data_IF_130451029522
#
_entry.id   IF_130451029522
#
_cell.length_a   1.000
_cell.length_b   1.000
_cell.length_c   1.000
_cell.angle_alpha   90.00
_cell.angle_beta   90.00
_cell.angle_gamma   90.00
#
_symmetry.space_group_name_H-M   'P 1'
#
loop_
_entity.id
_entity.type
_entity.pdbx_description
1 polymer ?
#
# COMPACT_ATOMS: atom_id res chain seq x y z
N UNK A 1 0.54 -16.20 13.01
CA UNK A 1 0.48 -15.55 14.31
C UNK A 1 1.89 -14.31 14.44
N UNK A 2 2.51 -15.17 14.11
CA UNK A 2 4.22 -13.90 14.29
C UNK A 2 3.81 -12.83 13.66
N UNK A 3 3.15 -12.41 12.56
CA UNK A 3 2.91 -11.86 11.61
C UNK A 3 1.83 -10.28 11.49
N UNK A 4 0.83 -10.63 12.29
CA UNK A 4 -0.39 -10.04 12.64
C UNK A 4 -0.36 -8.94 14.07
N UNK A 5 -0.74 -8.09 14.09
CA UNK A 5 -0.32 -7.21 15.06
C UNK A 5 -1.12 -8.14 16.79
N UNK A 6 -1.95 -8.41 16.73
CA UNK A 6 -2.39 -9.35 17.77
C UNK A 6 -2.09 -10.54 17.87
N UNK A 7 -1.01 -11.17 17.42
CA UNK A 7 -0.29 -12.15 17.30
C UNK A 7 -0.93 -13.63 18.06
N UNK A 8 -2.37 -13.60 17.32
CA UNK A 8 -3.06 -14.41 17.03
C UNK A 8 -3.35 -15.44 15.79
N UNK A 9 -4.23 -16.46 15.50
CA UNK A 9 -4.81 -17.15 14.46
C UNK A 9 -3.83 -18.27 13.82
N UNK A 10 -4.34 -18.76 13.58
CA UNK A 10 -3.65 -20.21 12.94
C UNK A 10 -2.81 -19.51 11.73
N UNK A 11 -2.28 -20.52 10.93
CA UNK A 11 -0.65 -20.80 9.91
C UNK A 11 -1.88 -20.68 8.83
N UNK A 12 -0.89 -19.93 7.62
CA UNK A 12 -0.78 -19.99 6.46
C UNK A 12 -0.56 -21.18 5.64
N UNK A 13 -1.26 -22.29 4.39
CA UNK A 13 -0.82 -23.01 4.17
C UNK A 13 0.66 -22.57 3.55
N UNK A 14 0.32 -21.40 2.95
CA UNK A 14 1.46 -21.02 2.14
C UNK A 14 2.34 -19.39 2.58
N UNK A 15 3.14 -19.49 2.68
CA UNK A 15 3.71 -17.60 2.93
C UNK A 15 5.11 -17.79 1.73
N UNK A 16 4.25 -16.57 0.92
CA UNK A 16 5.17 -16.46 -0.15
C UNK A 16 5.66 -14.42 0.31
N UNK A 17 7.02 -14.47 0.11
CA UNK A 17 7.90 -13.12 0.42
C UNK A 17 8.56 -13.02 -0.74
N UNK A 18 7.36 -12.29 -2.30
CA UNK A 18 8.42 -11.54 -3.35
C UNK A 18 9.45 -10.66 -2.80
N UNK A 19 10.64 -11.10 -4.27
CA UNK A 19 12.05 -10.11 -3.75
C UNK A 19 11.65 -8.62 -4.68
N UNK A 20 10.70 -8.69 -5.05
CA UNK A 20 10.16 -7.06 -6.17
C UNK A 20 8.97 -7.93 -6.78
N UNK A 21 8.77 -6.86 -7.68
CA UNK A 21 7.11 -6.21 -8.34
C UNK A 21 7.64 -8.30 -9.63
N UNK A 22 8.67 -8.44 -10.36
CA UNK A 22 8.57 -9.16 -11.36
C UNK A 22 8.43 -10.64 -10.77
N UNK A 23 9.70 -10.71 -9.56
CA UNK A 23 8.79 -11.89 -8.93
C UNK A 23 7.93 -12.39 -8.99
N UNK A 24 7.19 -11.21 -8.01
CA UNK A 24 5.63 -11.28 -7.36
C UNK A 24 4.96 -11.77 -9.03
N UNK A 25 5.35 -11.12 -9.91
CA UNK A 25 4.25 -11.40 -11.20
C UNK A 25 4.54 -12.26 -11.69
N UNK A 26 5.92 -12.93 -12.41
CA UNK A 26 6.39 -14.29 -12.52
C UNK A 26 5.77 -15.87 -11.32
N UNK A 27 5.71 -15.52 -9.85
CA UNK A 27 4.87 -16.21 -9.13
C UNK A 27 3.55 -16.33 -9.46
N UNK A 28 2.63 -15.60 -9.81
CA UNK A 28 1.19 -15.15 -9.97
C UNK A 28 1.19 -15.52 -10.91
N UNK A 29 2.21 -15.99 -12.26
CA UNK A 29 1.76 -16.28 -13.59
C UNK A 29 1.46 -18.06 -13.45
N UNK A 30 2.80 -18.54 -12.85
CA UNK A 30 2.49 -19.93 -12.46
C UNK A 30 1.82 -20.63 -11.51
N UNK A 31 1.27 -19.61 -10.70
CA UNK A 31 0.18 -20.43 -9.77
C UNK A 31 -1.17 -20.45 -10.32
N UNK A 32 -1.68 -21.52 -9.68
CA UNK A 32 -2.77 -22.55 -10.49
C UNK A 32 -4.23 -21.15 -9.92
N UNK A 33 -4.92 -20.26 -11.13
CA UNK A 33 -5.79 -19.40 -10.68
C UNK A 33 -6.75 -20.33 -9.34
N UNK A 34 -7.12 -21.66 -9.22
CA UNK A 34 -7.72 -22.19 -8.00
C UNK A 34 -7.27 -21.36 -6.62
N UNK A 35 -6.21 -21.58 -6.86
CA UNK A 35 -5.58 -21.10 -5.10
C UNK A 35 -5.79 -19.87 -4.89
N UNK A 36 -5.97 -19.61 -3.69
CA UNK A 36 -6.70 -18.72 -3.42
C UNK A 36 -5.49 -17.41 -2.54
N UNK A 37 -5.65 -16.24 -3.11
CA UNK A 37 -4.44 -15.64 -2.79
C UNK A 37 -4.94 -14.01 -1.70
N UNK A 38 -3.80 -14.38 -0.83
CA UNK A 38 -4.33 -13.25 0.20
C UNK A 38 -3.10 -12.54 0.64
N UNK A 39 -3.43 -11.10 0.61
CA UNK A 39 -2.31 -10.20 0.69
C UNK A 39 -2.22 -9.99 2.20
N UNK A 40 -1.26 -9.77 2.57
CA UNK A 40 -1.05 -9.42 4.12
C UNK A 40 -0.10 -8.20 4.63
N UNK A 41 -0.33 -6.85 4.61
CA UNK A 41 0.52 -6.18 4.89
C UNK A 41 0.71 -6.14 6.33
N UNK A 42 1.62 -4.95 7.61
CA UNK A 42 1.83 -5.30 8.79
C UNK A 42 1.42 -5.79 9.63
N UNK A 43 -0.10 -6.14 9.23
CA UNK A 43 -1.38 -6.79 9.93
C UNK A 43 -1.80 -6.12 10.84
N UNK A 44 -1.98 -4.80 10.82
CA UNK A 44 -2.45 -3.68 11.97
C UNK A 44 -4.24 -3.87 12.19
N UNK A 45 -4.96 -4.13 10.87
CA UNK A 45 -6.08 -4.63 10.72
C UNK A 45 -6.81 -5.78 10.52
N UNK A 46 -5.54 -6.51 10.95
CA UNK A 46 -6.25 -8.28 10.88
C UNK A 46 -6.38 -9.22 12.06
N UNK A 47 -7.42 -9.63 11.91
CA UNK A 47 -7.33 -10.75 13.18
C UNK A 47 -8.05 -12.04 11.98
N UNK A 48 -6.73 -12.79 12.27
CA UNK A 48 -6.80 -14.48 11.39
C UNK A 48 -7.61 -15.63 12.73
N UNK A 49 -8.51 -15.93 12.03
CA UNK A 49 -8.93 -17.33 12.85
C UNK A 49 -7.67 -18.35 13.05
N UNK A 50 -8.47 -19.17 14.00
CA UNK A 50 -7.51 -20.41 14.34
C UNK A 50 -7.41 -21.62 13.51
N UNK A 51 -8.43 -21.27 12.46
CA UNK A 51 -8.20 -22.21 11.28
C UNK A 51 -7.30 -21.99 10.04
N UNK A 52 -7.05 -20.73 10.49
CA UNK A 52 -5.65 -19.85 9.74
C UNK A 52 -6.46 -19.43 8.24
N UNK A 53 -5.39 -19.03 7.36
CA UNK A 53 -5.79 -18.68 6.23
C UNK A 53 -5.22 -20.11 4.92
N UNK A 54 -5.88 -20.21 4.09
CA UNK A 54 -6.01 -20.75 2.91
C UNK A 54 -5.97 -20.24 2.14
N UNK A 55 -4.67 -21.38 0.91
CA UNK A 55 -4.03 -20.35 -0.10
C UNK A 55 -2.67 -20.02 0.44
N UNK A 56 -2.54 -19.34 -0.76
CA UNK A 56 -0.85 -18.20 -0.07
C UNK A 56 -1.30 -17.08 -0.01
N UNK A 57 -0.17 -16.94 1.27
CA UNK A 57 -0.50 -15.58 2.08
C UNK A 57 0.53 -14.74 1.52
N UNK A 58 0.71 -13.40 0.84
CA UNK A 58 1.44 -12.86 -0.05
C UNK A 58 1.64 -11.64 1.01
N UNK A 59 3.35 -11.55 1.42
CA UNK A 59 3.48 -10.16 2.16
C UNK A 59 4.92 -9.06 1.43
N UNK A 60 4.23 -8.03 1.32
CA UNK A 60 5.74 -7.39 0.53
C UNK A 60 6.08 -6.74 1.53
N UNK A 61 7.27 -7.19 1.71
CA UNK A 61 8.46 -6.77 2.61
C UNK A 61 9.81 -6.74 2.00
N UNK A 62 10.32 -5.90 3.42
CA UNK A 62 11.93 -6.08 2.69
C UNK A 62 12.42 -4.61 1.78
N UNK A 63 13.69 -4.45 1.50
CA UNK A 63 13.84 -3.21 0.83
C UNK A 63 13.25 -2.51 -0.03
N UNK A 64 13.07 -3.38 -1.40
CA UNK A 64 12.28 -2.94 -2.33
C UNK A 64 11.11 -2.44 -2.47
N UNK A 65 10.12 -3.07 -1.51
CA UNK A 65 8.92 -2.88 -0.67
C UNK A 65 8.86 -1.90 0.06
N UNK A 66 9.89 -1.54 1.35
CA UNK A 66 9.61 -0.48 2.12
C UNK A 66 10.20 0.92 1.50
N UNK A 67 10.87 0.86 0.52
CA UNK A 67 11.41 2.04 -0.51
C UNK A 67 10.52 3.44 -0.53
N UNK A 68 10.80 4.37 0.14
CA UNK A 68 10.00 5.67 -0.37
C UNK A 68 11.45 6.52 -0.86
N UNK A 69 11.33 7.27 -2.06
CA UNK A 69 11.87 8.32 -2.38
C UNK A 69 10.99 9.52 -2.61
N UNK A 70 11.89 10.60 -2.64
CA UNK A 70 11.16 11.81 -2.87
C UNK A 70 11.76 12.26 -4.52
N UNK A 71 10.48 12.51 -5.21
CA UNK A 71 10.40 12.94 -7.23
C UNK A 71 10.82 14.17 -6.94
N UNK A 72 10.27 14.78 -8.01
CA UNK A 72 10.49 16.16 -8.33
C UNK A 72 8.88 17.28 -7.29
N UNK A 73 9.64 18.46 -7.14
CA UNK A 73 8.97 18.76 -6.37
C UNK A 73 7.91 18.84 -5.00
N UNK A 74 6.87 18.03 -5.01
CA UNK A 74 6.28 17.79 -4.06
C UNK A 74 5.84 16.22 -3.69
N UNK A 75 6.56 15.25 -4.64
CA UNK A 75 6.00 14.32 -5.38
C UNK A 75 6.95 13.02 -4.23
N UNK A 76 5.73 12.33 -3.64
CA UNK A 76 6.82 10.95 -3.02
C UNK A 76 6.26 9.96 -3.97
N UNK A 77 7.58 8.69 -4.24
CA UNK A 77 7.51 7.51 -4.86
C UNK A 77 7.63 6.59 -3.50
N UNK A 78 6.43 5.65 -3.06
CA UNK A 78 6.37 5.10 -2.06
C UNK A 78 6.27 3.32 -2.61
N UNK A 79 7.03 2.30 -2.38
CA UNK A 79 6.08 0.84 -2.24
C UNK A 79 4.92 0.44 -1.23
N UNK A 80 4.47 -0.59 -1.58
CA UNK A 80 3.23 -0.56 -0.99
C UNK A 80 3.48 -0.97 0.61
N UNK A 81 4.72 -1.88 0.71
CA UNK A 81 4.95 -2.66 1.49
C UNK A 81 5.71 -1.38 2.81
N UNK A 82 5.78 -0.03 2.15
CA UNK A 82 6.21 0.80 3.43
C UNK A 82 5.28 1.83 4.35
N UNK A 83 5.88 1.47 5.21
CA UNK A 83 5.13 2.04 6.27
C UNK A 83 4.14 3.36 6.25
N UNK A 84 3.18 3.74 6.59
CA UNK A 84 2.31 4.88 6.49
C UNK A 84 3.46 6.01 7.14
N UNK A 85 3.72 5.96 8.63
CA UNK A 85 4.65 6.19 9.10
C UNK A 85 5.94 6.70 8.38
N UNK A 86 6.88 5.97 7.73
CA UNK A 86 7.90 6.03 7.14
C UNK A 86 7.73 6.98 6.12
N UNK A 87 6.33 7.20 5.33
CA UNK A 87 6.54 7.68 4.23
C UNK A 87 6.05 9.47 4.57
N UNK A 88 5.04 9.59 5.69
CA UNK A 88 5.10 10.79 6.35
C UNK A 88 6.16 11.23 6.45
N UNK A 89 7.58 10.50 7.51
CA UNK A 89 8.40 11.11 7.78
C UNK A 89 9.55 11.38 6.43
N UNK A 90 10.01 10.74 5.63
CA UNK A 90 10.25 10.96 4.75
C UNK A 90 9.79 12.23 3.56
N UNK A 91 8.33 12.64 3.62
CA UNK A 91 7.80 13.47 3.14
C UNK A 91 8.55 14.97 3.82
N UNK A 92 8.44 14.86 5.59
CA UNK A 92 8.81 15.94 6.08
C UNK A 92 10.20 16.10 5.82
N UNK A 93 11.33 15.16 5.74
CA UNK A 93 12.18 15.35 5.69
C UNK A 93 12.33 15.95 4.68
N UNK A 94 11.80 16.07 3.48
CA UNK A 94 11.95 16.41 2.20
C UNK A 94 11.26 17.90 1.85
N UNK A 95 10.72 18.25 3.42
CA UNK A 95 9.80 19.63 3.08
C UNK A 95 8.22 19.81 2.51
N UNK A 96 8.07 18.24 2.44
CA UNK A 96 6.70 18.14 1.52
C UNK A 96 5.65 18.21 2.61
N UNK A 97 4.32 19.53 2.26
CA UNK A 97 3.57 19.35 3.19
C UNK A 97 2.26 18.77 2.80
N UNK A 98 1.33 17.86 3.80
CA UNK A 98 -0.27 17.65 3.24
C UNK A 98 -0.29 16.07 3.03
N UNK A 99 1.24 14.97 3.57
CA UNK A 99 1.09 13.98 3.84
C UNK A 99 1.46 13.37 5.55
N UNK A 100 1.76 14.88 6.47
CA UNK A 100 1.23 14.33 7.82
C UNK A 100 0.11 13.27 8.25
N UNK A 101 -1.16 13.37 7.64
CA UNK A 101 -2.07 12.87 8.18
C UNK A 101 -1.57 10.73 7.92
N UNK A 102 -0.94 10.89 7.36
CA UNK A 102 -0.40 8.97 7.40
C UNK A 102 0.70 8.69 8.11
N UNK A 103 1.29 9.41 9.27
CA UNK A 103 1.54 9.36 10.72
C UNK A 103 0.63 8.73 11.27
N UNK A 104 -0.55 9.14 11.15
CA UNK A 104 -1.75 8.66 12.50
C UNK A 104 -2.49 7.11 11.97
N UNK A 105 -1.53 6.85 10.68
CA UNK A 105 -2.13 5.88 10.39
C UNK A 105 -1.43 4.42 10.73
N UNK A 106 -1.82 3.29 11.13
CA UNK A 106 -0.78 2.02 11.87
C UNK A 106 -0.53 1.22 10.99
N UNK A 107 -0.38 0.99 9.86
CA UNK A 107 -0.31 0.57 8.64
C UNK A 107 0.55 0.26 7.72
N UNK A 108 0.90 -0.06 6.26
CA UNK A 108 1.71 -0.10 5.62
C UNK A 108 0.57 0.12 3.85
N UNK A 109 1.41 0.96 3.35
CA UNK A 109 0.48 2.45 2.11
C UNK A 109 0.19 1.13 0.77
N UNK A 110 0.33 -0.30 1.11
CA UNK A 110 -0.59 -0.73 0.43
C UNK A 110 -2.26 -1.22 0.62
N UNK A 111 -2.16 -1.24 2.28
CA UNK A 111 -3.25 -1.45 2.89
C UNK A 111 -3.86 -0.50 3.04
N UNK A 112 -3.41 0.72 3.72
CA UNK A 112 -3.94 1.91 3.66
C UNK A 112 -4.83 2.49 1.83
N UNK A 113 -4.07 1.88 1.08
CA UNK A 113 -4.78 1.94 -0.40
C UNK A 113 -5.76 1.23 -0.16
N UNK A 114 -6.12 0.38 -0.34
CA UNK A 114 -7.52 -0.71 -0.11
C UNK A 114 -8.29 -0.09 1.12
N UNK A 115 -8.11 0.23 1.69
CA UNK A 115 -9.57 0.79 2.84
C UNK A 115 -9.79 2.35 2.66
N UNK A 116 -8.62 3.29 1.71
CA UNK A 116 -8.73 4.35 1.80
C UNK A 116 -8.46 5.24 2.77
N UNK A 117 -7.66 4.72 4.00
CA UNK A 117 -7.19 5.03 4.96
C UNK A 117 -6.86 6.08 5.57
N UNK A 118 -7.47 7.25 6.14
CA UNK A 118 -7.26 8.32 6.66
C UNK A 118 -7.04 8.68 8.14
N UNK A 119 -6.78 9.82 8.62
CA UNK A 119 -6.29 10.52 9.68
C UNK A 119 -6.82 12.04 9.91
N UNK A 120 -6.70 12.53 10.64
CA UNK A 120 -7.12 14.29 10.98
C UNK A 120 -7.44 14.99 9.71
N UNK A 121 -8.84 14.51 8.88
CA UNK A 121 -9.74 14.95 8.32
C UNK A 121 -8.93 14.47 6.96
N UNK A 122 -8.07 14.33 6.65
CA UNK A 122 -7.59 13.63 5.15
C UNK A 122 -7.56 12.51 4.78
N UNK A 123 -7.90 11.49 3.74
CA UNK A 123 -7.03 10.71 3.15
C UNK A 123 -6.99 10.09 2.08
N UNK A 124 -6.11 8.76 1.93
CA UNK A 124 -5.12 8.88 0.32
C UNK A 124 -5.58 8.70 -0.51
N UNK A 125 -6.97 8.63 -0.79
CA UNK A 125 -7.61 9.87 -2.52
C UNK A 125 -6.72 11.07 -2.19
N UNK A 126 -6.66 12.06 -1.50
CA UNK A 126 -6.63 13.47 -1.35
C UNK A 126 -5.14 13.93 -1.78
N UNK A 127 -4.20 12.61 -1.77
CA UNK A 127 -2.91 12.84 -2.07
C UNK A 127 -2.37 11.68 -3.23
N UNK A 128 -3.23 10.96 -3.48
CA UNK A 128 -2.78 9.42 -5.00
C UNK A 128 -2.67 10.06 -6.20
N UNK A 129 -1.94 10.36 -6.59
CA UNK A 129 -1.50 10.29 -8.36
C UNK A 129 -1.94 8.97 -8.78
N UNK A 130 -1.27 8.45 -8.24
CA UNK A 130 -1.43 6.82 -9.30
C UNK A 130 -1.08 5.82 -8.42
N UNK A 131 -1.37 4.69 -8.52
CA UNK A 131 -0.87 3.71 -8.01
C UNK A 131 -0.07 2.44 -9.57
N UNK A 132 0.54 1.64 -9.06
CA UNK A 132 1.30 0.91 -9.91
C UNK A 132 0.43 -0.86 -8.50
N UNK A 133 0.47 -1.98 -10.01
CA UNK A 133 0.38 -3.66 -9.19
C UNK A 133 0.18 -4.48 -10.09
N UNK A 134 -0.01 -5.70 -9.41
CA UNK A 134 0.00 -6.84 -10.25
C UNK A 134 -1.20 -7.58 -9.95
N UNK A 135 -2.32 -8.03 -11.39
CA UNK A 135 -3.11 -9.15 -11.08
C UNK A 135 -2.53 -10.06 -11.20
N UNK A 136 -3.99 -11.21 -10.56
CA UNK A 136 -4.10 -12.12 -10.33
C UNK A 136 -3.08 -13.60 -11.61
N UNK A 137 -3.28 -12.89 -12.85
CA UNK A 137 -2.57 -13.48 -13.57
C UNK A 137 -1.33 -12.82 -13.96
N UNK A 138 -0.50 -12.38 -13.20
CA UNK A 138 0.89 -11.32 -12.80
C UNK A 138 0.78 -10.40 -14.25
N UNK A 139 0.10 -9.84 -14.60
CA UNK A 139 -0.09 -8.80 -15.47
C UNK A 139 -0.15 -7.76 -14.57
N UNK A 140 1.18 -6.46 -15.15
CA UNK A 140 1.05 -5.25 -14.47
C UNK A 140 0.61 -4.39 -14.63
N UNK A 141 -0.20 -3.39 -14.11
CA UNK A 141 -1.28 -2.49 -14.37
C UNK A 141 -0.93 -1.30 -13.78
N UNK A 142 -1.52 -0.51 -14.16
CA UNK A 142 -1.11 0.93 -13.40
C UNK A 142 -2.66 1.70 -13.63
N UNK A 143 -2.82 2.47 -12.60
CA UNK A 143 -4.00 3.33 -12.29
C UNK A 143 -3.69 4.36 -11.78
N UNK A 144 -4.52 5.79 -12.45
CA UNK A 144 -4.28 7.12 -12.34
C UNK A 144 -5.40 7.36 -10.86
N UNK A 145 -5.03 8.14 -10.22
CA UNK A 145 -5.81 8.29 -8.87
C UNK A 145 -6.19 9.49 -9.06
N UNK A 146 -6.82 9.89 -7.80
CA UNK A 146 -8.04 11.51 -7.79
C UNK A 146 -7.26 12.78 -7.69
N UNK A 147 -5.99 12.60 -7.07
CA UNK A 147 -5.42 13.90 -6.54
C UNK A 147 -5.29 15.07 -6.91
N UNK A 148 -4.80 14.36 -8.12
CA UNK A 148 -4.50 16.24 -9.44
C UNK A 148 -6.04 16.43 -9.91
N UNK A 149 -6.32 17.82 -9.58
CA UNK A 149 -7.24 18.44 -10.70
C UNK A 149 -7.31 18.34 -12.21
N UNK A 150 -8.55 18.09 -12.10
CA UNK A 150 -9.02 17.63 -13.34
C UNK A 150 -9.05 16.05 -13.96
N UNK A 151 -7.92 15.25 -12.95
CA UNK A 151 -7.73 13.53 -13.39
C UNK A 151 -9.23 12.63 -13.25
N UNK A 152 -9.00 11.77 -14.58
CA UNK A 152 -10.26 11.34 -14.11
C UNK A 152 -9.45 10.05 -13.69
N UNK A 153 -9.64 9.56 -12.29
CA UNK A 153 -9.66 8.52 -11.76
C UNK A 153 -10.06 7.10 -12.28
N UNK A 154 -9.24 6.04 -12.16
CA UNK A 154 -9.61 4.39 -12.65
C UNK A 154 -10.05 4.01 -11.48
N UNK A 155 -10.08 4.52 -10.95
CA UNK A 155 -10.48 3.44 -9.59
C UNK A 155 -11.13 4.72 -8.42
N UNK A 156 -12.36 4.39 -8.79
CA UNK A 156 -13.20 5.40 -6.99
C UNK A 156 -12.69 4.94 -5.54
N UNK A 157 -12.47 5.79 -5.01
CA UNK A 157 -12.14 5.78 -3.56
C UNK A 157 -13.43 6.72 -2.80
N UNK A 158 -14.12 6.16 -1.75
CA UNK A 158 -15.01 6.86 -0.34
C UNK A 158 -14.64 6.08 1.13
N UNK A 159 -15.45 6.76 1.94
CA UNK A 159 -15.29 6.58 2.92
C UNK A 159 -15.05 4.63 3.34
N UNK A 160 -13.53 4.40 4.06
CA UNK A 160 -12.91 2.87 3.90
C UNK A 160 -14.05 1.78 2.82
N UNK A 161 -13.07 2.62 1.61
CA UNK A 161 -13.71 1.48 0.49
C UNK A 161 -12.91 2.46 -1.20
N UNK A 162 -12.46 1.38 -1.69
CA UNK A 162 -11.69 1.48 -3.27
C UNK A 162 -12.67 0.34 -3.86
N UNK A 163 -13.04 0.58 -4.87
CA UNK A 163 -13.44 -0.09 -6.14
C UNK A 163 -11.88 -0.38 -7.05
N UNK A 164 -10.85 -0.99 -6.67
CA UNK A 164 -9.46 -1.25 -7.07
C UNK A 164 -9.90 -3.24 -6.79
N UNK A 165 -9.71 -3.70 -8.30
CA UNK A 165 -10.34 -5.12 -8.52
C UNK A 165 -9.67 -5.69 -7.17
N UNK A 166 -10.33 -6.99 -7.11
CA UNK A 166 -9.78 -7.54 -5.63
C UNK A 166 -8.77 -8.36 -5.91
N UNK A 167 -8.65 -9.00 -7.00
CA UNK A 167 -7.26 -9.62 -7.87
C UNK A 167 -5.80 -8.45 -8.12
N UNK A 168 -6.37 -7.02 -7.66
CA UNK A 168 -5.22 -6.48 -7.70
C UNK A 168 -4.27 -6.60 -6.24
N UNK A 169 -2.91 -6.96 -6.62
CA UNK A 169 -2.08 -6.41 -5.25
C UNK A 169 -1.27 -4.97 -5.91
N UNK A 170 -1.63 -4.12 -5.03
CA UNK A 170 -0.26 -2.95 -5.38
C UNK A 170 0.55 -3.22 -4.76
N UNK A 171 1.71 -2.75 -5.62
CA UNK A 171 3.09 -2.50 -5.51
C UNK A 171 3.91 -1.16 -5.00
N UNK A 172 3.18 0.29 -5.49
CA UNK A 172 4.04 1.13 -5.74
C UNK A 172 3.17 2.34 -5.99
N UNK A 173 2.92 3.18 -5.02
CA UNK A 173 2.29 4.41 -5.45
C UNK A 173 3.33 5.69 -5.53
N UNK A 174 2.57 6.40 -6.48
CA UNK A 174 2.86 7.60 -6.25
C UNK A 174 2.01 9.20 -5.72
N UNK A 175 2.38 9.74 -5.08
CA UNK A 175 1.55 10.14 -3.95
C UNK A 175 2.82 11.88 -4.09
N UNK A 176 1.38 13.01 -3.85
CA UNK A 176 1.53 14.37 -4.00
C UNK A 176 1.14 15.11 -2.38
N UNK A 177 1.96 15.57 -2.46
CA UNK A 177 1.52 16.45 -1.29
C UNK A 177 0.91 18.12 -1.70
N UNK A 178 0.68 19.33 -1.00
CA UNK A 178 0.18 20.11 -1.24
C UNK A 178 1.10 21.48 -0.90
N UNK A 179 2.32 21.13 0.07
CA UNK A 179 3.03 22.53 -0.50
C UNK A 179 4.52 22.26 -0.35
N UNK A 180 5.17 23.24 0.07
CA UNK A 180 6.78 23.21 1.05
C UNK A 180 6.89 23.69 2.30
N UNK A 181 7.25 23.22 2.82
CA UNK A 181 7.78 23.89 4.19
C UNK A 181 9.15 23.74 4.89
N UNK A 182 9.50 24.49 6.04
CA UNK A 182 10.75 23.63 6.67
C UNK A 182 10.67 22.17 7.34
N UNK A 183 11.51 21.07 7.12
CA UNK A 183 11.28 20.07 7.50
C UNK A 183 10.67 19.87 9.16
N UNK A 184 11.11 20.84 10.07
CA UNK A 184 11.33 21.12 11.43
C UNK A 184 9.17 21.54 11.86
N UNK A 185 8.93 22.08 10.74
CA UNK A 185 7.30 22.38 10.71
C UNK A 185 6.28 21.48 10.60
N UNK A 186 6.89 20.36 10.17
CA UNK A 186 6.07 19.11 9.36
C UNK A 186 5.49 18.57 10.41
N UNK A 187 6.24 17.82 10.98
CA UNK A 187 6.28 16.75 12.19
C UNK A 187 6.31 16.69 13.11
#
# INVERSE_FOLDING_TARGET
APYTWFRVGGPADWLFLPADAEDLADFLKQLDPAIPVTVLGVGSNVIVRDGGIEGVVVRLMGKAWGKVEAEDGITLSAGAGALDLSVAKTAAENGIKGLEFLSGIPGSLGGATRTNAGCYGKELRDVLVSLHGVRRDGSRVAYRGPARPGARPEAHFSYRHTDLPDDLIVTRLLLEGNDTGAPAEIL
#
